data_IF_637176432185
#
_entry.id   IF_637176432185
#
_cell.length_a   1.000
_cell.length_b   1.000
_cell.length_c   1.000
_cell.angle_alpha   90.00
_cell.angle_beta   90.00
_cell.angle_gamma   90.00
#
_symmetry.space_group_name_H-M   'P 1'
#
loop_
_entity.id
_entity.type
_entity.pdbx_description
1 polymer ?
#
# COMPACT_ATOMS: atom_id res chain seq x y z
N UNK A 1 57.14 -38.43 17.26
CA UNK A 1 57.30 -37.23 16.29
C UNK A 1 56.14 -37.02 14.88
N UNK A 2 55.14 -37.83 15.11
CA UNK A 2 54.21 -37.84 13.83
C UNK A 2 52.72 -37.23 13.74
N UNK A 3 52.35 -36.73 15.01
CA UNK A 3 51.55 -36.43 15.52
C UNK A 3 50.79 -34.94 15.45
N UNK A 4 51.81 -34.51 15.97
CA UNK A 4 51.50 -32.32 15.35
C UNK A 4 51.72 -31.92 14.30
N UNK A 5 52.15 -32.94 13.31
CA UNK A 5 52.14 -31.96 11.96
C UNK A 5 50.42 -32.18 11.42
N UNK A 6 50.19 -33.28 11.71
CA UNK A 6 48.21 -33.45 11.25
C UNK A 6 47.57 -32.40 11.77
N UNK A 7 47.58 -32.33 13.25
CA UNK A 7 46.14 -31.37 13.97
C UNK A 7 46.85 -29.81 13.49
N UNK A 8 48.26 -29.45 13.42
CA UNK A 8 48.14 -28.19 12.78
C UNK A 8 47.89 -27.96 11.32
N UNK A 9 48.20 -28.66 10.58
CA UNK A 9 47.46 -28.96 8.86
C UNK A 9 45.86 -28.70 9.57
N UNK A 10 45.09 -29.86 10.14
CA UNK A 10 44.00 -29.69 9.88
C UNK A 10 43.04 -28.58 10.81
N UNK A 11 43.73 -27.98 11.58
CA UNK A 11 43.46 -26.66 12.14
C UNK A 11 42.92 -25.65 11.48
N UNK A 12 44.08 -25.08 10.13
CA UNK A 12 44.80 -24.76 9.01
C UNK A 12 43.46 -24.33 7.89
N UNK A 13 43.01 -25.56 7.72
CA UNK A 13 42.12 -25.84 7.00
C UNK A 13 40.81 -25.83 7.11
N UNK A 14 40.18 -26.03 8.64
CA UNK A 14 38.97 -25.74 8.96
C UNK A 14 38.76 -24.50 9.27
N UNK A 15 39.59 -23.31 9.44
CA UNK A 15 39.71 -22.07 9.97
C UNK A 15 39.35 -21.40 8.34
N UNK A 16 39.96 -21.62 7.32
CA UNK A 16 39.97 -21.29 6.29
C UNK A 16 38.79 -21.73 5.18
N UNK A 17 37.59 -22.84 5.74
CA UNK A 17 35.92 -22.89 5.46
C UNK A 17 35.80 -22.13 5.89
N UNK A 18 35.56 -22.29 7.23
CA UNK A 18 34.60 -21.44 8.11
C UNK A 18 34.71 -20.15 7.54
N UNK A 19 35.96 -19.34 6.86
CA UNK A 19 35.51 -17.98 6.94
C UNK A 19 34.95 -17.93 5.45
N UNK A 20 35.24 -18.61 4.26
CA UNK A 20 34.46 -18.93 3.07
C UNK A 20 32.60 -19.30 3.45
N UNK A 21 32.72 -20.24 4.01
CA UNK A 21 30.96 -20.21 4.14
C UNK A 21 30.44 -19.31 4.85
N UNK A 22 31.17 -18.48 5.65
CA UNK A 22 30.29 -17.44 6.51
C UNK A 22 30.44 -16.01 5.72
N UNK A 23 30.94 -15.58 4.33
CA UNK A 23 31.25 -14.73 3.47
C UNK A 23 30.24 -15.10 2.59
N UNK A 24 29.64 -16.24 2.39
CA UNK A 24 28.33 -16.55 1.04
C UNK A 24 27.42 -16.39 1.84
N UNK A 25 26.86 -16.66 3.35
CA UNK A 25 25.82 -16.53 4.17
C UNK A 25 25.25 -15.30 4.12
N UNK A 26 26.43 -14.43 4.00
CA UNK A 26 25.91 -12.77 4.55
C UNK A 26 25.61 -11.94 2.83
N UNK A 27 26.03 -12.26 1.65
CA UNK A 27 25.56 -11.79 0.45
C UNK A 27 23.97 -12.33 -0.12
N UNK A 28 23.58 -13.32 0.71
CA UNK A 28 22.07 -13.86 0.19
C UNK A 28 21.12 -12.91 0.89
N UNK A 29 21.52 -11.97 2.00
CA UNK A 29 20.69 -11.51 2.49
C UNK A 29 20.02 -10.05 1.87
N UNK A 30 21.06 -9.50 1.07
CA UNK A 30 20.68 -7.87 0.74
C UNK A 30 19.58 -8.21 -0.61
N UNK A 31 19.49 -8.92 -1.53
CA UNK A 31 18.82 -8.74 -2.64
C UNK A 31 16.99 -8.84 -2.81
N UNK A 32 16.57 -8.87 -1.53
CA UNK A 32 15.16 -8.50 -1.54
C UNK A 32 14.38 -7.46 -1.25
N UNK A 33 14.72 -6.13 -1.24
CA UNK A 33 14.31 -5.52 -1.31
C UNK A 33 13.09 -5.32 -2.75
N UNK A 34 11.66 -6.09 -2.41
CA UNK A 34 11.14 -6.76 -3.51
C UNK A 34 10.37 -4.98 -3.78
N UNK A 35 10.41 -4.01 -4.74
CA UNK A 35 9.56 -3.39 -4.53
C UNK A 35 8.06 -3.34 -3.90
N UNK A 36 7.68 -2.88 -2.86
CA UNK A 36 6.48 -3.50 -2.22
C UNK A 36 5.30 -2.46 -3.46
N UNK A 37 4.49 -3.52 -3.39
CA UNK A 37 3.70 -2.93 -4.51
C UNK A 37 2.58 -1.70 -3.71
N UNK A 38 2.48 -0.69 -4.09
CA UNK A 38 2.16 0.84 -3.64
C UNK A 38 0.34 0.56 -3.45
N UNK A 39 0.21 0.44 -2.46
CA UNK A 39 -1.29 0.21 -2.11
C UNK A 39 -2.50 1.16 -2.86
N UNK A 40 -3.54 1.33 -3.39
CA UNK A 40 -4.50 2.12 -3.97
C UNK A 40 -4.41 3.54 -2.75
N UNK A 41 -4.69 4.77 -2.93
CA UNK A 41 -4.83 5.64 -2.62
C UNK A 41 -6.34 5.66 -1.90
N UNK A 42 -6.29 6.31 -0.84
CA UNK A 42 -7.70 6.32 0.13
C UNK A 42 -8.83 6.72 -0.83
N UNK A 43 -9.94 7.44 -0.19
CA UNK A 43 -10.78 7.53 -0.86
C UNK A 43 -12.11 7.48 -0.33
N UNK A 44 -13.36 7.78 -0.30
CA UNK A 44 -14.41 7.63 -0.34
C UNK A 44 -15.35 7.25 -1.67
N UNK A 45 -16.03 6.15 -1.73
CA UNK A 45 -16.43 5.42 -2.66
C UNK A 45 -18.25 5.65 -2.44
N UNK A 46 -18.65 5.54 -3.44
CA UNK A 46 -20.65 5.38 -3.59
C UNK A 46 -20.92 4.65 -4.24
N UNK A 47 -22.02 3.82 -4.08
CA UNK A 47 -22.76 2.88 -5.01
C UNK A 47 -23.78 4.30 -5.61
N UNK A 48 -23.77 4.60 -7.25
CA UNK A 48 -24.64 5.18 -7.68
C UNK A 48 -25.80 4.89 -8.50
N UNK A 49 -25.47 3.43 -8.54
CA UNK A 49 -26.68 2.94 -9.18
C UNK A 49 -27.67 2.44 -8.28
N UNK A 50 -27.66 2.09 -6.66
CA UNK A 50 -28.77 1.94 -6.19
C UNK A 50 -29.35 3.08 -5.14
N UNK A 51 -30.75 3.36 -4.66
CA UNK A 51 -30.71 4.29 -4.19
C UNK A 51 -31.51 3.05 -2.83
N UNK A 52 -30.96 3.53 -1.66
CA UNK A 52 -30.55 5.16 -1.31
C UNK A 52 -29.30 4.93 -1.65
N UNK A 53 -28.27 6.17 -1.88
CA UNK A 53 -27.08 5.92 -1.98
C UNK A 53 -26.21 6.10 -0.86
N UNK A 54 -25.22 4.57 -1.26
CA UNK A 54 -24.59 3.92 -0.15
C UNK A 54 -22.85 4.30 -0.25
N UNK A 55 -22.92 5.31 0.58
CA UNK A 55 -21.00 5.41 0.46
C UNK A 55 -20.02 5.00 1.71
N UNK A 56 -19.39 4.54 0.99
CA UNK A 56 -18.19 4.13 2.43
C UNK A 56 -16.71 4.80 2.07
N UNK A 57 -15.99 4.68 3.22
CA UNK A 57 -14.77 5.65 3.06
C UNK A 57 -13.58 4.48 3.67
N UNK A 58 -12.44 3.97 2.41
CA UNK A 58 -11.45 3.06 2.87
C UNK A 58 -10.21 3.59 2.25
N UNK A 59 -9.31 3.72 3.54
CA UNK A 59 -7.83 3.64 3.36
C UNK A 59 -7.43 2.41 3.29
N UNK A 60 -6.75 2.47 2.03
CA UNK A 60 -6.47 0.70 1.47
C UNK A 60 -4.58 1.35 2.44
N UNK A 61 -3.92 2.05 2.44
CA UNK A 61 -2.59 2.85 3.10
C UNK A 61 -2.44 2.48 4.44
N UNK A 62 -3.53 2.33 5.48
CA UNK A 62 -3.65 2.19 7.05
C UNK A 62 -4.63 0.95 7.29
N UNK A 63 -4.83 0.36 6.39
CA UNK A 63 -6.00 -0.94 6.52
C UNK A 63 -7.08 -0.27 7.47
N UNK A 64 -7.97 0.27 7.23
CA UNK A 64 -9.37 0.84 7.82
C UNK A 64 -10.16 1.38 6.56
N UNK A 65 -11.14 0.65 6.95
CA UNK A 65 -12.34 0.97 6.14
C UNK A 65 -13.85 1.13 7.28
N UNK A 66 -14.71 2.23 6.60
CA UNK A 66 -15.84 2.24 7.22
C UNK A 66 -17.20 2.01 6.63
N UNK A 67 -18.05 1.10 6.62
CA UNK A 67 -18.76 0.89 5.88
C UNK A 67 -20.12 1.63 6.34
N UNK A 68 -19.84 2.90 7.06
CA UNK A 68 -20.80 3.53 7.42
C UNK A 68 -21.38 3.25 8.86
N UNK A 69 -20.99 2.32 9.33
CA UNK A 69 -21.02 1.32 10.63
C UNK A 69 -19.66 2.07 11.92
N UNK A 70 -18.66 2.76 11.21
CA UNK A 70 -17.71 3.35 11.99
C UNK A 70 -16.23 2.68 11.09
N UNK A 71 -15.23 3.03 11.70
CA UNK A 71 -13.99 2.56 11.23
C UNK A 71 -13.65 1.16 11.43
N UNK A 72 -13.67 0.21 10.86
CA UNK A 72 -13.23 -1.42 10.65
C UNK A 72 -11.62 -1.27 10.62
N UNK A 73 -11.07 -2.40 10.98
CA UNK A 73 -9.50 -3.07 10.24
C UNK A 73 -9.63 -3.67 8.95
N UNK A 74 -9.06 -3.24 7.83
CA UNK A 74 -8.82 -4.03 7.05
C UNK A 74 -7.75 -4.69 6.54
N UNK A 75 -7.88 -5.65 6.36
CA UNK A 75 -6.82 -7.12 5.99
C UNK A 75 -6.61 -7.14 4.46
N UNK A 76 -6.02 -6.98 4.15
CA UNK A 76 -5.21 -6.67 2.60
C UNK A 76 -4.81 -8.44 2.54
N UNK A 77 -5.41 -9.25 1.90
CA UNK A 77 -4.80 -10.31 0.83
C UNK A 77 -4.32 -10.31 -0.57
N UNK A 78 -4.26 -9.65 -0.91
CA UNK A 78 -3.36 -8.94 -1.97
C UNK A 78 -3.54 -7.25 -2.48
N UNK A 79 -2.86 -6.60 -3.36
CA UNK A 79 -2.69 -5.47 -3.82
C UNK A 79 -4.33 -4.83 -4.38
N UNK A 80 -5.15 -5.80 -4.97
CA UNK A 80 -6.20 -5.77 -5.22
C UNK A 80 -7.44 -6.33 -4.16
N UNK A 81 -7.26 -7.27 -3.67
CA UNK A 81 -8.27 -7.94 -2.27
C UNK A 81 -7.97 -7.27 -1.28
N UNK A 82 -9.26 -7.10 -0.65
CA UNK A 82 -8.91 -6.80 1.08
C UNK A 82 -10.17 -7.39 1.51
N UNK A 83 -9.78 -7.72 3.04
CA UNK A 83 -11.27 -8.00 3.87
C UNK A 83 -11.55 -7.43 4.96
N UNK A 84 -12.58 -7.19 5.49
CA UNK A 84 -13.06 -6.52 6.65
C UNK A 84 -13.89 -7.51 7.46
N UNK A 85 -13.64 -8.10 8.37
CA UNK A 85 -14.05 -8.88 9.16
C UNK A 85 -15.13 -8.07 10.36
N UNK A 86 -16.40 -8.39 10.12
CA UNK A 86 -17.51 -8.22 10.98
C UNK A 86 -17.45 -9.05 12.00
N UNK A 87 -17.75 -8.64 13.62
CA UNK A 87 -17.48 -9.75 14.47
C UNK A 87 -18.49 -10.68 14.67
N UNK A 88 -19.63 -10.90 13.79
CA UNK A 88 -20.41 -12.10 13.44
C UNK A 88 -19.87 -13.00 12.12
N UNK A 89 -18.58 -13.07 11.88
CA UNK A 89 -18.21 -13.90 10.93
C UNK A 89 -18.75 -13.97 9.64
N UNK A 90 -19.08 -12.31 9.47
CA UNK A 90 -19.27 -11.97 7.91
C UNK A 90 -18.26 -10.98 7.50
N UNK A 91 -17.34 -11.20 5.97
CA UNK A 91 -16.69 -11.38 5.99
C UNK A 91 -17.34 -10.20 4.70
N UNK A 92 -16.58 -8.90 4.99
CA UNK A 92 -16.57 -8.20 3.63
C UNK A 92 -15.68 -7.83 2.75
N UNK A 93 -15.82 -8.50 1.56
CA UNK A 93 -14.57 -8.41 0.39
C UNK A 93 -14.39 -7.45 -0.62
N UNK A 94 -13.73 -6.50 0.06
CA UNK A 94 -13.55 -5.27 -1.24
C UNK A 94 -11.99 -5.76 -2.59
N UNK A 95 -13.02 -5.82 -3.88
CA UNK A 95 -12.08 -5.78 -4.69
C UNK A 95 -11.44 -4.68 -5.49
N UNK A 96 -10.82 -4.03 -5.42
CA UNK A 96 -9.88 -2.97 -6.33
C UNK A 96 -9.67 -3.65 -7.46
N UNK A 97 -10.33 -2.72 -8.56
CA UNK A 97 -10.66 -2.50 -10.09
C UNK A 97 -9.71 -1.91 -10.73
N UNK A 98 -10.22 -0.40 -9.99
CA UNK A 98 -9.28 0.33 -10.62
C UNK A 98 -8.87 1.51 -9.32
N UNK A 99 -8.11 2.59 -9.40
CA UNK A 99 -7.48 4.21 -8.73
C UNK A 99 -9.48 4.52 -8.30
N UNK A 100 -10.18 4.56 -8.94
CA UNK A 100 -11.15 5.43 -8.74
C UNK A 100 -12.58 4.22 -8.85
N UNK A 101 -12.48 2.90 -9.00
CA UNK A 101 -13.76 1.91 -9.04
C UNK A 101 -13.56 0.54 -8.10
N UNK A 102 -13.93 0.24 -6.61
CA UNK A 102 -13.60 -1.06 -6.36
C UNK A 102 -15.45 -1.31 -6.07
N UNK A 103 -15.48 -2.97 -5.97
CA UNK A 103 -16.32 -4.05 -6.39
C UNK A 103 -16.33 -4.27 -4.72
N UNK A 104 -17.35 -4.23 -4.09
CA UNK A 104 -17.59 -5.07 -2.40
C UNK A 104 -18.73 -5.74 -2.79
N UNK A 105 -18.71 -6.69 -1.97
CA UNK A 105 -19.33 -7.58 -1.60
C UNK A 105 -19.89 -8.09 -0.02
N UNK A 106 -20.76 -7.72 0.07
CA UNK A 106 -21.43 -7.90 1.43
C UNK A 106 -21.75 -9.39 1.66
N UNK A 107 -22.00 -10.15 3.07
CA UNK A 107 -22.27 -11.20 3.26
C UNK A 107 -23.60 -11.64 2.95
N UNK A 108 -24.05 -12.27 1.80
CA UNK A 108 -25.61 -13.01 1.62
C UNK A 108 -26.05 -11.70 0.24
N UNK A 109 -25.31 -11.20 0.01
CA UNK A 109 -25.80 -10.02 -1.22
C UNK A 109 -24.74 -9.99 -2.84
N UNK A 110 -24.74 -9.79 -3.54
CA UNK A 110 -24.26 -9.78 -5.25
C UNK A 110 -23.21 -8.69 -4.97
N UNK A 111 -22.63 -8.99 -5.23
CA UNK A 111 -21.21 -8.14 -5.47
C UNK A 111 -21.66 -6.48 -6.05
N UNK A 112 -21.34 -5.64 -5.44
CA UNK A 112 -22.03 -3.90 -5.89
C UNK A 112 -20.74 -3.37 -6.03
N UNK A 113 -20.62 -2.39 -7.45
CA UNK A 113 -19.78 -1.80 -7.94
C UNK A 113 -19.48 -0.15 -7.08
N UNK A 114 -19.24 0.30 -6.20
CA UNK A 114 -18.23 1.24 -5.86
C UNK A 114 -18.05 2.41 -7.03
N UNK A 115 -18.27 3.88 -6.66
CA UNK A 115 -17.13 4.96 -7.32
C UNK A 115 -17.10 5.71 -6.65
N UNK A 116 -15.09 6.11 -7.00
CA UNK A 116 -14.96 6.85 -6.28
C UNK A 116 -15.55 8.55 -6.54
N UNK A 117 -15.62 9.18 -5.18
CA UNK A 117 -16.31 10.57 -5.55
C UNK A 117 -15.15 11.40 -5.11
N UNK A 118 -15.15 12.39 -6.03
CA UNK A 118 -14.07 13.81 -5.69
C UNK A 118 -14.72 14.40 -4.92
N UNK A 119 -14.03 14.72 -3.43
CA UNK A 119 -14.81 15.48 -2.39
C UNK A 119 -14.65 17.08 -2.94
N UNK A 120 -15.73 17.63 -3.11
CA UNK A 120 -15.86 19.05 -3.27
C UNK A 120 -14.71 19.98 -2.36
N UNK A 121 -14.34 19.53 -1.43
CA UNK A 121 -13.62 19.91 -0.53
C UNK A 121 -12.13 19.80 -1.29
N UNK A 122 -12.03 19.10 -1.62
CA UNK A 122 -10.45 18.27 -2.03
C UNK A 122 -10.87 19.37 -3.76
N UNK A 123 -11.41 19.32 -4.31
CA UNK A 123 -11.57 20.12 -5.76
C UNK A 123 -10.96 21.88 -5.40
N UNK A 124 -12.09 22.24 -3.91
CA UNK A 124 -11.42 23.97 -4.03
C UNK A 124 -10.30 24.12 -3.44
N UNK A 125 -9.86 23.37 -2.86
CA UNK A 125 -8.46 23.08 -2.10
C UNK A 125 -7.38 23.25 -3.50
N UNK A 126 -7.26 21.91 -4.59
CA UNK A 126 -6.64 22.06 -5.62
C UNK A 126 -7.02 23.38 -6.82
N UNK A 127 -8.21 24.00 -6.70
CA UNK A 127 -8.14 25.22 -7.26
C UNK A 127 -7.59 26.32 -6.71
N UNK A 128 -7.36 26.59 -5.19
CA UNK A 128 -7.06 27.36 -4.67
C UNK A 128 -5.56 27.36 -5.12
N UNK A 129 -4.95 25.91 -4.88
CA UNK A 129 -3.32 25.94 -5.03
C UNK A 129 -2.87 25.73 -6.24
N UNK A 130 -3.92 25.87 -7.43
CA UNK A 130 -3.31 25.96 -9.39
C UNK A 130 -3.43 27.48 -9.17
N UNK A 131 -4.87 28.06 -8.42
CA UNK A 131 -4.61 29.98 -8.70
C UNK A 131 -3.66 30.41 -7.57
N UNK A 132 -3.01 30.04 -6.64
CA UNK A 132 -1.72 29.99 -6.18
C UNK A 132 -0.46 30.02 -6.69
N UNK A 133 0.05 28.85 -7.74
CA UNK A 133 0.84 28.57 -8.71
C UNK A 133 0.71 29.46 -9.67
N UNK A 134 -0.89 29.49 -10.58
CA UNK A 134 -1.01 30.61 -11.53
C UNK A 134 -0.24 32.20 -11.20
N UNK A 135 -0.54 32.69 -10.14
CA UNK A 135 -0.26 33.80 -9.19
C UNK A 135 1.14 34.00 -9.37
N UNK A 136 1.74 32.94 -8.74
CA UNK A 136 3.45 33.03 -8.59
C UNK A 136 4.03 32.92 -10.20
N UNK A 137 3.63 32.31 -11.04
CA UNK A 137 4.42 32.31 -12.04
C UNK A 137 3.83 33.52 -13.09
N UNK A 138 3.11 34.60 -13.07
CA UNK A 138 2.72 35.83 -13.49
C UNK A 138 3.53 36.98 -12.80
N UNK A 139 3.41 36.60 -11.58
CA UNK A 139 4.16 37.76 -10.44
C UNK A 139 5.89 37.96 -10.70
N UNK A 140 6.36 36.63 -11.26
CA UNK A 140 7.84 36.54 -10.93
C UNK A 140 8.34 36.79 -12.46
N UNK A 141 7.21 36.93 -13.73
CA UNK A 141 7.63 37.54 -15.05
C UNK A 141 7.13 38.92 -14.84
N UNK A 142 6.65 39.50 -13.72
CA UNK A 142 6.51 40.91 -13.97
C UNK A 142 7.90 41.67 -13.82
N UNK A 143 9.02 40.99 -12.76
CA UNK A 143 10.27 41.65 -11.89
C UNK A 143 11.16 40.72 -13.23
N UNK A 144 11.21 40.92 -14.44
CA UNK A 144 11.67 39.97 -15.33
C UNK A 144 12.16 41.12 -16.63
N UNK A 145 11.11 41.89 -16.60
CA UNK A 145 11.00 42.89 -17.74
C UNK A 145 11.51 44.59 -17.56
N UNK A 146 12.30 44.30 -16.12
CA UNK A 146 12.79 45.95 -16.21
C UNK A 146 14.87 46.08 -16.45
#
# INVERSE_FOLDING_TARGET
MLNEVNDFFLRKVLKRFFAITSACFLSSWIVFCGLKPVPPPEGRFCDVWHKPVECVELNFRDGIGDLGQGALPMRMKSVVLYQIDIESKHNVLIEVLHEHRVRITFPGKEPRLYLKIKDPKDRKRRWEKAKQEWNDLFRSNASSSE
#
